data_IF_781562526469
#
_entry.id   IF_781562526469
#
_cell.length_a   1.000
_cell.length_b   1.000
_cell.length_c   1.000
_cell.angle_alpha   90.00
_cell.angle_beta   90.00
_cell.angle_gamma   90.00
#
_symmetry.space_group_name_H-M   'P 1'
#
loop_
_entity.id
_entity.type
_entity.pdbx_description
1 polymer ?
#
# COMPACT_ATOMS: atom_id res chain seq x y z
N UNK A 1 16.41 0.31 19.48
CA UNK A 1 16.18 0.55 17.57
C UNK A 1 14.30 0.38 18.14
N UNK A 2 14.07 1.28 16.75
CA UNK A 2 12.51 2.13 16.50
C UNK A 2 12.17 1.45 15.15
N UNK A 3 10.95 0.23 14.69
CA UNK A 3 10.72 -0.23 13.99
C UNK A 3 9.18 -0.22 13.47
N UNK A 4 8.93 0.68 12.49
CA UNK A 4 7.36 0.64 12.12
C UNK A 4 6.68 0.77 10.99
N UNK A 5 5.74 0.77 10.23
CA UNK A 5 5.82 1.21 8.74
C UNK A 5 4.55 0.12 8.43
N UNK A 6 4.27 -0.09 6.97
CA UNK A 6 3.15 -0.57 6.17
C UNK A 6 3.62 -2.06 5.95
N UNK A 7 5.11 -2.53 5.69
CA UNK A 7 5.19 -3.96 5.38
C UNK A 7 6.24 -4.37 6.51
N UNK A 8 6.02 -3.61 7.69
CA UNK A 8 7.02 -4.31 8.86
C UNK A 8 6.14 -4.76 10.05
N UNK A 9 6.15 -5.82 10.74
CA UNK A 9 5.37 -6.70 11.51
C UNK A 9 5.65 -7.12 12.64
N UNK A 10 5.40 -7.34 13.63
CA UNK A 10 5.78 -7.88 15.06
C UNK A 10 6.33 -8.98 14.85
N UNK A 11 5.67 -10.12 14.22
CA UNK A 11 6.81 -11.24 13.34
C UNK A 11 7.76 -10.83 13.39
N UNK A 12 7.29 -10.37 11.90
CA UNK A 12 9.00 -9.89 11.06
C UNK A 12 10.03 -9.46 11.79
N UNK A 13 9.65 -8.50 12.69
CA UNK A 13 10.35 -8.03 13.09
C UNK A 13 11.39 -8.99 14.59
N UNK A 14 10.32 -9.98 15.49
CA UNK A 14 11.06 -11.02 16.12
C UNK A 14 11.93 -11.96 15.57
N UNK A 15 11.40 -12.43 14.41
CA UNK A 15 12.33 -13.28 13.76
C UNK A 15 13.31 -13.26 12.68
N UNK A 16 13.16 -12.20 11.71
CA UNK A 16 14.20 -11.41 10.95
C UNK A 16 15.03 -10.20 11.67
N UNK A 17 14.48 -9.67 12.29
CA UNK A 17 15.43 -8.21 12.83
C UNK A 17 16.14 -8.32 13.97
N UNK A 18 15.02 -8.53 15.34
CA UNK A 18 15.89 -8.80 16.99
C UNK A 18 17.17 -9.87 17.07
N UNK A 19 16.98 -11.02 16.36
CA UNK A 19 18.49 -11.59 16.56
C UNK A 19 19.53 -10.99 15.37
N UNK A 20 19.40 -10.12 14.88
CA UNK A 20 20.63 -9.48 14.36
C UNK A 20 20.87 -8.18 15.17
N UNK A 21 20.50 -8.25 16.25
CA UNK A 21 21.09 -6.53 16.82
C UNK A 21 21.36 -6.60 19.04
N UNK A 22 21.84 -6.89 19.37
CA UNK A 22 21.59 -6.56 20.72
C UNK A 22 21.39 -6.31 21.45
N UNK A 23 20.87 -4.76 20.97
CA UNK A 23 20.40 -3.85 21.74
C UNK A 23 18.85 -3.80 21.58
N UNK A 24 17.60 -3.38 22.59
CA UNK A 24 16.30 -3.90 22.17
C UNK A 24 15.52 -2.97 21.27
N UNK A 25 15.21 -3.78 20.62
CA UNK A 25 14.17 -3.57 18.99
C UNK A 25 12.91 -3.42 19.54
N UNK A 26 12.11 -2.58 19.15
CA UNK A 26 10.80 -2.32 19.45
C UNK A 26 9.70 -2.24 18.20
N UNK A 27 8.86 -2.77 17.99
CA UNK A 27 8.18 -2.82 17.09
C UNK A 27 6.90 -2.03 17.29
N UNK A 28 6.05 -0.95 16.94
CA UNK A 28 5.06 -0.01 17.19
C UNK A 28 4.08 0.04 15.92
N UNK A 29 2.79 -0.49 15.89
CA UNK A 29 1.84 -0.22 14.98
C UNK A 29 1.58 0.79 14.34
N UNK A 30 1.46 2.02 15.67
CA UNK A 30 1.31 2.91 14.79
C UNK A 30 1.89 4.16 16.03
N UNK A 31 1.99 4.90 15.18
CA UNK A 31 2.48 6.22 15.64
C UNK A 31 2.30 7.12 16.92
N UNK A 32 1.16 7.25 17.43
CA UNK A 32 0.43 7.23 18.80
C UNK A 32 1.48 6.70 19.63
N UNK A 33 1.83 5.28 19.66
CA UNK A 33 2.04 4.17 21.03
C UNK A 33 3.60 4.32 20.61
N UNK A 34 4.26 5.15 20.29
CA UNK A 34 5.66 5.72 20.29
C UNK A 34 5.51 6.33 21.53
N UNK A 35 5.31 7.36 21.82
CA UNK A 35 5.64 8.27 22.67
C UNK A 35 5.54 7.40 24.15
N UNK A 36 4.62 6.85 24.56
CA UNK A 36 4.18 6.00 25.49
C UNK A 36 5.39 4.79 25.59
N UNK A 37 5.90 4.18 24.87
CA UNK A 37 7.22 3.40 24.91
C UNK A 37 8.44 4.25 24.88
N UNK A 38 8.71 5.58 24.44
CA UNK A 38 9.74 6.08 24.37
C UNK A 38 9.99 6.46 26.33
N UNK A 39 8.50 7.06 27.10
CA UNK A 39 8.61 7.51 27.93
C UNK A 39 9.02 6.26 29.19
N UNK A 40 8.35 5.18 28.75
CA UNK A 40 9.11 4.05 29.46
C UNK A 40 10.61 3.57 29.55
N UNK A 41 11.28 3.99 28.27
CA UNK A 41 12.89 4.03 28.03
C UNK A 41 13.52 4.93 28.53
N UNK A 42 12.79 5.98 28.95
CA UNK A 42 13.78 7.25 29.28
C UNK A 42 13.69 6.85 31.20
N UNK A 43 12.95 6.39 31.68
CA UNK A 43 13.02 5.75 33.15
C UNK A 43 13.88 4.62 33.64
N UNK A 44 14.99 5.43 33.83
CA UNK A 44 16.18 4.16 34.34
C UNK A 44 15.65 2.67 34.97
N UNK A 45 14.36 2.51 36.00
CA UNK A 45 14.28 1.73 36.45
C UNK A 45 12.97 1.07 35.56
N UNK A 46 12.13 1.47 35.02
CA UNK A 46 11.43 0.99 34.03
C UNK A 46 11.88 0.63 32.47
N UNK A 47 12.75 1.24 32.17
CA UNK A 47 13.69 0.65 31.01
C UNK A 47 14.72 -1.16 30.63
N UNK A 48 15.00 -1.39 31.99
CA UNK A 48 15.28 -3.04 31.61
C UNK A 48 14.26 -3.40 31.92
N UNK A 49 13.38 -3.44 32.82
CA UNK A 49 12.06 -4.02 32.58
C UNK A 49 11.30 -4.47 31.52
N UNK A 50 11.24 -3.39 30.95
CA UNK A 50 10.51 -3.19 29.50
C UNK A 50 11.36 -3.82 28.58
N UNK A 51 12.59 -3.96 28.72
CA UNK A 51 13.78 -4.56 28.07
C UNK A 51 13.73 -5.79 27.89
N UNK A 52 13.30 -6.33 29.24
CA UNK A 52 13.18 -8.08 29.48
C UNK A 52 12.00 -8.58 28.92
N UNK A 53 11.02 -7.92 29.27
CA UNK A 53 9.66 -8.17 28.39
C UNK A 53 9.35 -8.06 27.60
N UNK A 54 10.13 -7.04 26.50
CA UNK A 54 10.24 -6.87 24.82
C UNK A 54 11.10 -8.33 24.66
N UNK A 55 11.94 -8.91 25.38
CA UNK A 55 12.66 -9.82 24.34
C UNK A 55 11.90 -11.57 24.97
N UNK A 56 11.49 -11.14 25.85
CA UNK A 56 10.56 -12.53 26.34
C UNK A 56 9.67 -12.59 25.13
N UNK A 57 8.54 -11.82 24.85
CA UNK A 57 7.73 -11.45 23.65
C UNK A 57 8.45 -11.86 22.38
N UNK A 58 9.72 -11.60 21.90
CA UNK A 58 10.11 -11.32 20.58
C UNK A 58 10.40 -12.95 21.04
N UNK A 59 11.18 -13.70 21.73
CA UNK A 59 10.88 -15.33 21.80
C UNK A 59 10.22 -16.21 21.29
N UNK A 60 8.86 -15.59 22.43
CA UNK A 60 7.85 -16.24 22.34
C UNK A 60 7.22 -16.16 20.67
N UNK A 61 7.29 -14.66 19.99
CA UNK A 61 6.63 -14.83 18.66
C UNK A 61 7.30 -15.66 17.51
N UNK A 62 8.69 -15.68 18.05
CA UNK A 62 9.84 -16.51 17.11
C UNK A 62 9.24 -17.83 17.31
N UNK A 63 9.39 -18.43 18.79
CA UNK A 63 8.87 -20.07 18.63
C UNK A 63 7.37 -19.65 17.87
N UNK A 64 6.67 -19.30 18.17
CA UNK A 64 5.50 -19.55 18.06
C UNK A 64 5.17 -19.73 16.16
N UNK A 65 6.11 -19.18 15.85
CA UNK A 65 6.20 -18.67 14.15
C UNK A 65 6.66 -20.12 13.84
N UNK A 66 7.70 -20.86 14.14
CA UNK A 66 8.51 -21.77 13.73
C UNK A 66 7.42 -22.98 13.70
N UNK A 67 6.83 -23.12 15.01
CA UNK A 67 5.97 -23.99 15.13
C UNK A 67 4.66 -23.98 14.11
N UNK A 68 4.10 -22.92 13.54
CA UNK A 68 3.31 -22.90 12.67
C UNK A 68 4.12 -23.18 11.25
N UNK A 69 5.61 -22.57 11.15
CA UNK A 69 6.26 -23.04 9.88
C UNK A 69 6.37 -24.30 9.66
N UNK A 70 6.58 -25.24 10.75
CA UNK A 70 6.71 -26.75 11.01
C UNK A 70 5.01 -27.40 10.21
N UNK A 71 3.98 -27.28 10.73
CA UNK A 71 2.87 -27.54 10.72
C UNK A 71 2.64 -27.29 9.08
N UNK A 72 2.65 -26.42 8.81
CA UNK A 72 2.32 -25.53 7.25
C UNK A 72 2.88 -26.67 5.91
N UNK A 73 1.25 -27.23 5.59
CA UNK A 73 1.15 -28.25 4.45
C UNK A 73 1.60 -27.76 3.14
N UNK A 74 2.71 -27.99 2.45
CA UNK A 74 3.42 -27.45 1.60
C UNK A 74 2.95 -28.00 0.30
N UNK A 75 2.31 -27.24 -0.74
CA UNK A 75 2.40 -28.16 -2.08
C UNK A 75 3.35 -28.21 -3.00
N UNK A 76 3.82 -29.04 -4.05
CA UNK A 76 5.00 -28.60 -4.57
C UNK A 76 4.20 -28.04 -5.94
N UNK A 77 5.52 -27.66 -6.48
CA UNK A 77 5.32 -26.52 -7.97
C UNK A 77 4.48 -27.74 -8.98
N UNK A 78 5.02 -29.36 -8.92
CA UNK A 78 4.21 -29.61 -10.33
C UNK A 78 2.95 -29.81 -10.01
N UNK A 79 2.78 -30.39 -8.27
CA UNK A 79 1.38 -30.66 -8.01
C UNK A 79 0.53 -29.34 -8.72
N UNK A 80 0.63 -28.09 -8.24
CA UNK A 80 -0.05 -27.21 -8.50
C UNK A 80 -0.27 -26.77 -9.74
N UNK A 81 1.04 -27.43 -10.62
CA UNK A 81 0.96 -26.76 -12.32
C UNK A 81 -0.47 -28.09 -12.77
N UNK A 82 -0.54 -29.13 -12.21
CA UNK A 82 -1.52 -30.22 -12.72
C UNK A 82 -2.96 -29.96 -11.98
N UNK A 83 -3.30 -29.04 -11.44
CA UNK A 83 -4.39 -29.13 -10.46
C UNK A 83 -4.45 -27.53 -11.12
N UNK A 84 -4.08 -26.57 -12.45
CA UNK A 84 -4.21 -25.37 -12.97
C UNK A 84 -5.65 -25.52 -13.90
N UNK A 85 -6.76 -24.44 -13.68
CA UNK A 85 -8.30 -24.82 -13.66
C UNK A 85 -7.40 -24.78 -15.42
N UNK A 86 -8.10 -25.63 -16.66
CA UNK A 86 -8.23 -25.66 -17.78
C UNK A 86 -9.35 -23.81 -18.45
N UNK A 87 -8.51 -23.41 -19.38
CA UNK A 87 -9.33 -22.61 -19.31
C UNK A 87 -10.35 -22.97 -20.47
N UNK A 88 -11.30 -23.28 -20.62
CA UNK A 88 -12.15 -23.69 -21.81
C UNK A 88 -13.19 -22.24 -21.97
N UNK A 89 -12.57 -22.02 -23.34
CA UNK A 89 -13.05 -20.49 -24.16
C UNK A 89 -12.93 -19.20 -23.86
N UNK A 90 -11.62 -18.93 -23.90
CA UNK A 90 -11.10 -17.83 -23.78
C UNK A 90 -12.03 -17.07 -25.23
N UNK A 91 -13.15 -16.65 -24.96
CA UNK A 91 -13.08 -15.46 -26.21
C UNK A 91 -11.90 -14.45 -25.99
N UNK A 92 -11.07 -14.03 -27.34
CA UNK A 92 -9.79 -13.52 -27.29
C UNK A 92 -10.34 -12.00 -26.60
N UNK A 93 -9.89 -11.28 -26.16
CA UNK A 93 -10.14 -9.98 -26.11
C UNK A 93 -10.13 -8.96 -26.96
N UNK A 94 -10.55 -8.56 -28.10
CA UNK A 94 -10.37 -7.67 -29.25
C UNK A 94 -9.33 -7.20 -29.18
N UNK A 95 -8.31 -7.67 -30.66
CA UNK A 95 -6.90 -7.16 -31.03
C UNK A 95 -6.81 -5.84 -31.07
N UNK A 96 -7.88 -4.70 -31.32
CA UNK A 96 -7.67 -3.01 -31.24
C UNK A 96 -6.67 -2.40 -30.68
N UNK A 97 -6.79 -3.11 -28.81
CA UNK A 97 -5.71 -2.23 -28.38
C UNK A 97 -4.38 -2.47 -28.39
N UNK A 98 -3.28 -3.75 -28.49
CA UNK A 98 -2.36 -4.25 -28.06
C UNK A 98 -0.99 -3.65 -28.55
N UNK A 99 -1.21 -3.14 -29.72
CA UNK A 99 0.04 -3.06 -30.39
C UNK A 99 0.69 -1.63 -30.13
N UNK A 100 0.34 -0.59 -29.32
CA UNK A 100 1.10 0.59 -28.98
C UNK A 100 1.36 1.46 -28.06
N UNK A 101 2.25 1.30 -27.75
CA UNK A 101 3.00 1.89 -26.52
C UNK A 101 1.97 3.29 -26.20
N UNK A 102 1.32 3.79 -24.80
CA UNK A 102 0.62 4.81 -24.34
C UNK A 102 1.65 5.65 -23.56
N UNK A 103 2.04 6.45 -23.82
CA UNK A 103 2.68 7.59 -22.77
C UNK A 103 1.09 8.57 -21.98
N UNK A 104 1.19 8.72 -20.91
CA UNK A 104 0.15 9.66 -20.42
C UNK A 104 0.65 10.54 -19.90
N UNK A 105 0.60 11.83 -20.20
CA UNK A 105 0.75 12.91 -18.85
C UNK A 105 1.94 14.08 -19.95
N UNK A 106 1.64 14.43 -21.26
CA UNK A 106 2.32 15.12 -21.75
C UNK A 106 3.92 15.14 -22.43
N UNK A 107 3.81 15.27 -23.77
CA UNK A 107 4.77 14.75 -24.84
C UNK A 107 5.95 14.12 -24.31
N UNK A 108 6.22 12.85 -24.61
CA UNK A 108 7.43 12.27 -25.36
C UNK A 108 7.33 12.01 -26.65
N UNK A 109 8.65 12.85 -26.96
CA UNK A 109 8.92 13.05 -28.63
C UNK A 109 8.25 11.96 -29.67
N UNK A 110 7.86 12.81 -30.50
CA UNK A 110 6.77 12.35 -31.56
C UNK A 110 7.49 11.10 -32.19
N UNK A 111 6.99 9.81 -32.29
CA UNK A 111 7.36 9.16 -33.28
C UNK A 111 7.01 9.32 -34.43
N UNK A 112 7.82 9.62 -35.45
CA UNK A 112 7.00 10.02 -36.90
C UNK A 112 6.99 9.08 -37.67
N UNK A 113 5.21 9.16 -37.66
CA UNK A 113 4.18 7.82 -38.53
C UNK A 113 3.06 8.17 -37.43
N UNK A 114 1.98 8.28 -38.79
CA UNK A 114 0.76 8.66 -38.88
C UNK A 114 0.00 7.82 -37.55
N UNK A 115 -0.22 8.59 -36.55
CA UNK A 115 -1.15 7.53 -34.99
C UNK A 115 -1.95 8.72 -34.64
N UNK A 116 -3.18 8.18 -35.59
CA UNK A 116 -4.56 8.98 -35.21
C UNK A 116 -4.82 8.93 -33.82
N UNK A 117 -4.80 10.16 -33.01
CA UNK A 117 -5.12 10.46 -31.99
C UNK A 117 -6.31 10.42 -30.98
N UNK A 118 -7.13 9.31 -30.75
CA UNK A 118 -8.35 9.08 -30.03
C UNK A 118 -7.60 9.81 -29.03
N UNK A 119 -8.14 11.10 -28.56
CA UNK A 119 -7.30 11.80 -27.23
C UNK A 119 -8.70 11.45 -25.87
N UNK A 120 -7.60 10.71 -24.96
CA UNK A 120 -8.27 11.17 -23.79
C UNK A 120 -7.24 12.39 -23.18
N UNK A 121 -7.37 13.43 -22.64
CA UNK A 121 -5.98 14.78 -22.35
C UNK A 121 -5.74 13.50 -21.17
N UNK A 122 -4.31 14.31 -21.30
CA UNK A 122 -3.81 14.05 -19.78
C UNK A 122 -4.30 14.27 -18.42
N UNK A 123 -4.52 13.17 -17.86
CA UNK A 123 -5.68 13.11 -16.20
C UNK A 123 -5.25 14.27 -15.48
N UNK A 124 -6.02 15.22 -14.85
CA UNK A 124 -5.94 16.25 -14.58
C UNK A 124 -6.40 15.69 -13.40
N UNK A 125 -5.71 16.14 -12.31
CA UNK A 125 -5.77 15.30 -11.12
C UNK A 125 -7.42 15.07 -10.81
N UNK A 126 -8.34 16.75 -11.00
CA UNK A 126 -9.58 16.68 -10.95
C UNK A 126 -10.09 15.30 -11.01
N UNK A 127 -10.05 14.85 -12.40
CA UNK A 127 -10.39 13.74 -13.16
C UNK A 127 -10.19 12.79 -12.14
N UNK A 128 -9.51 12.25 -11.67
CA UNK A 128 -8.74 11.26 -10.50
C UNK A 128 -9.46 10.94 -9.30
N UNK A 129 -10.59 12.48 -8.98
CA UNK A 129 -11.38 12.34 -7.63
C UNK A 129 -12.37 11.15 -7.44
N UNK A 130 -12.66 10.87 -8.31
CA UNK A 130 -14.13 9.61 -8.34
C UNK A 130 -13.09 8.37 -8.10
N UNK A 131 -11.73 8.38 -8.41
CA UNK A 131 -11.23 7.09 -8.52
C UNK A 131 -10.40 6.93 -7.20
N UNK A 132 -10.01 7.88 -6.58
CA UNK A 132 -9.17 8.18 -5.20
C UNK A 132 -10.30 7.51 -3.99
N UNK A 133 -10.30 6.51 -3.40
CA UNK A 133 -11.07 5.82 -2.81
C UNK A 133 -10.54 6.65 -1.44
N UNK A 134 -11.53 7.33 -0.59
CA UNK A 134 -11.22 7.65 0.58
C UNK A 134 -10.88 7.32 1.59
N UNK A 135 -11.58 6.25 2.11
CA UNK A 135 -10.89 5.01 2.56
C UNK A 135 -9.26 5.16 3.20
N UNK A 136 -8.70 5.04 1.79
CA UNK A 136 -7.16 5.39 2.38
C UNK A 136 -6.16 6.55 2.71
N UNK A 137 -7.38 7.81 3.01
CA UNK A 137 -6.80 9.02 2.93
C UNK A 137 -7.41 8.96 4.66
N UNK A 138 -8.36 8.32 5.17
CA UNK A 138 -8.57 8.37 6.54
C UNK A 138 -7.52 7.72 7.69
N UNK A 139 -7.21 6.42 7.09
CA UNK A 139 -6.14 5.75 7.77
C UNK A 139 -4.83 6.54 8.17
N UNK A 140 -3.90 6.93 7.19
CA UNK A 140 -3.34 7.97 7.37
C UNK A 140 -3.36 8.76 8.71
N UNK A 141 -4.48 9.70 8.71
CA UNK A 141 -5.00 10.79 9.51
C UNK A 141 -5.59 10.11 10.84
N UNK A 142 -5.09 8.76 11.13
CA UNK A 142 -5.83 7.88 12.11
C UNK A 142 -7.41 8.05 12.67
N UNK A 143 -8.16 8.74 11.46
CA UNK A 143 -9.50 8.23 11.70
C UNK A 143 -10.43 7.23 11.07
N UNK A 144 -10.48 6.88 12.59
CA UNK A 144 -11.34 5.53 13.15
C UNK A 144 -12.12 5.01 12.24
N UNK A 145 -12.89 5.54 11.84
CA UNK A 145 -14.63 5.98 11.08
C UNK A 145 -14.03 6.13 9.72
N UNK A 146 -14.03 5.01 9.33
CA UNK A 146 -13.82 5.13 7.49
C UNK A 146 -15.18 5.14 6.94
N UNK A 147 -15.09 5.62 5.99
CA UNK A 147 -15.91 6.18 5.60
C UNK A 147 -17.44 5.61 4.84
N UNK A 148 -18.60 5.58 5.46
CA UNK A 148 -19.59 4.82 5.68
C UNK A 148 -20.13 4.13 4.25
N UNK A 149 -20.55 3.52 4.27
CA UNK A 149 -20.83 3.04 2.54
C UNK A 149 -22.16 4.13 2.02
N UNK A 150 -23.18 4.70 2.57
CA UNK A 150 -24.15 5.25 2.51
C UNK A 150 -23.68 7.13 2.23
N UNK A 151 -21.96 7.25 2.42
CA UNK A 151 -21.65 8.56 1.97
C UNK A 151 -21.18 8.45 0.79
N UNK A 152 -21.28 7.54 -0.08
CA UNK A 152 -20.95 7.61 -1.61
C UNK A 152 -21.95 8.39 -2.77
N UNK A 153 -22.52 9.34 -1.69
CA UNK A 153 -23.85 9.69 -2.61
C UNK A 153 -23.82 11.38 -2.31
N UNK A 154 -24.17 12.50 -2.42
CA UNK A 154 -23.46 13.71 -2.24
C UNK A 154 -24.37 14.41 -1.26
N UNK A 155 -24.02 13.68 -0.24
CA UNK A 155 -24.59 14.37 1.02
C UNK A 155 -22.94 15.49 1.79
N UNK A 156 -23.12 16.67 1.66
CA UNK A 156 -22.11 17.43 1.42
C UNK A 156 -22.08 18.13 3.13
N UNK A 157 -22.71 17.48 3.95
CA UNK A 157 -22.92 18.66 4.97
C UNK A 157 -22.20 17.85 6.41
N UNK A 158 -21.09 16.87 6.25
CA UNK A 158 -19.96 16.26 7.48
C UNK A 158 -19.10 15.09 6.76
N UNK A 159 -18.55 16.31 6.02
CA UNK A 159 -16.98 15.76 5.31
C UNK A 159 -16.20 16.34 6.93
N UNK A 160 -15.53 15.41 7.42
CA UNK A 160 -14.08 15.78 8.53
C UNK A 160 -13.20 16.85 7.88
N UNK A 161 -13.23 17.57 8.49
CA UNK A 161 -12.46 18.93 8.14
C UNK A 161 -11.06 18.64 7.01
N UNK A 162 -10.30 17.47 7.48
CA UNK A 162 -9.35 17.01 7.32
C UNK A 162 -9.41 16.48 5.65
N UNK A 163 -10.60 16.01 5.09
CA UNK A 163 -11.36 15.53 3.83
C UNK A 163 -11.88 17.02 3.31
N UNK A 164 -11.76 18.12 3.63
CA UNK A 164 -12.24 19.49 3.51
C UNK A 164 -11.52 19.81 2.82
N UNK A 165 -9.74 19.63 3.61
CA UNK A 165 -8.51 20.04 3.14
C UNK A 165 -7.75 19.47 2.31
N UNK A 166 -8.20 18.43 2.39
CA UNK A 166 -7.59 16.91 1.22
C UNK A 166 -8.66 17.70 -0.50
N UNK A 167 -9.47 17.79 -0.46
CA UNK A 167 -10.45 18.21 -1.59
C UNK A 167 -10.07 19.55 -2.33
N UNK A 168 -9.96 20.54 -0.95
CA UNK A 168 -9.71 21.93 -1.67
C UNK A 168 -7.73 21.84 -2.18
N UNK A 169 -7.20 21.10 -1.58
CA UNK A 169 -5.91 20.99 -2.06
C UNK A 169 -6.02 20.37 -3.76
N UNK A 170 -6.79 19.04 -3.68
CA UNK A 170 -7.07 18.14 -5.38
C UNK A 170 -7.41 19.71 -6.37
N UNK A 171 -7.95 20.23 -5.72
CA UNK A 171 -8.40 21.61 -7.13
C UNK A 171 -7.37 22.50 -6.96
N UNK A 172 -7.03 23.22 -5.82
CA UNK A 172 -5.85 24.27 -5.93
C UNK A 172 -4.64 23.42 -6.42
N UNK A 173 -4.42 22.32 -6.12
CA UNK A 173 -2.63 21.87 -6.39
C UNK A 173 -2.23 21.98 -7.51
N UNK A 174 -2.73 21.39 -8.87
CA UNK A 174 -2.23 21.37 -10.41
C UNK A 174 -1.93 22.72 -10.41
N UNK A 175 -2.58 24.46 -10.02
CA UNK A 175 -1.68 25.48 -10.41
C UNK A 175 -1.36 26.08 -9.43
N UNK A 176 -1.35 25.38 -7.87
CA UNK A 176 -0.45 26.03 -7.02
C UNK A 176 0.85 25.51 -7.04
N UNK A 177 0.88 24.21 -6.89
CA UNK A 177 1.83 23.25 -6.81
C UNK A 177 2.99 22.20 -7.47
N UNK A 178 2.22 22.17 -9.13
CA UNK A 178 2.36 21.59 -10.20
C UNK A 178 2.21 20.30 -10.12
N UNK A 179 2.19 20.12 -9.51
CA UNK A 179 1.25 18.56 -9.60
C UNK A 179 0.62 17.78 -10.20
N UNK A 180 0.97 17.23 -11.18
CA UNK A 180 1.15 16.26 -12.58
C UNK A 180 0.99 14.89 -12.67
N UNK A 181 0.17 14.45 -12.38
CA UNK A 181 0.02 13.03 -12.45
C UNK A 181 0.80 12.25 -13.75
N UNK A 182 1.49 11.12 -13.93
CA UNK A 182 2.23 10.48 -14.75
C UNK A 182 1.84 9.42 -15.03
N UNK A 183 1.65 8.72 -16.31
CA UNK A 183 1.45 7.27 -15.85
C UNK A 183 2.14 6.85 -16.96
N UNK A 184 2.32 5.38 -17.21
CA UNK A 184 2.96 4.57 -19.12
C UNK A 184 1.84 3.16 -18.28
N UNK A 185 1.06 3.01 -19.58
CA UNK A 185 0.42 1.63 -19.48
C UNK A 185 1.08 0.72 -20.92
N UNK A 186 1.18 -0.08 -20.80
CA UNK A 186 1.88 -0.97 -22.12
C UNK A 186 1.20 -2.54 -22.52
N UNK A 187 0.41 -2.65 -23.02
CA UNK A 187 -0.27 -4.38 -23.51
C UNK A 187 0.79 -4.79 -24.25
N UNK A 188 0.65 -6.24 -23.48
CA UNK A 188 1.72 -7.09 -24.40
C UNK A 188 1.13 -8.45 -25.06
N UNK A 189 1.00 -8.78 -25.89
CA UNK A 189 0.50 -9.83 -26.70
C UNK A 189 1.47 -11.26 -26.46
N UNK A 190 1.15 -12.31 -25.11
CA UNK A 190 1.42 -13.23 -24.70
C UNK A 190 1.82 -14.01 -26.06
N UNK A 191 3.27 -14.68 -26.56
CA UNK A 191 3.30 -15.30 -27.52
C UNK A 191 3.10 -17.00 -27.30
N UNK A 192 1.83 -17.27 -27.51
CA UNK A 192 1.41 -19.02 -26.72
C UNK A 192 2.68 -19.75 -27.44
#
# INVERSE_FOLDING_TARGET
>A
MFIGGATTSSIHTAVRISPEYDQPVVYFQDASRVVGVVSSLLNPRAREEFAERNRKDQERRRRDYLERQQNRRMLTLQRREKTKPRLIGTIPASETFIRRIRVYGKSLEKPEGEAFLWGIPACLLGKLGPFMTGLLFSRPGNCVDGIPPSWRIPVLEKKPAAFREAETMLETGPTRNGLFPRQFGVFFQGLQ
#
